data_IF_861052081507
#
_entry.id   IF_861052081507
#
_cell.length_a   1.000
_cell.length_b   1.000
_cell.length_c   1.000
_cell.angle_alpha   90.00
_cell.angle_beta   90.00
_cell.angle_gamma   90.00
#
_symmetry.space_group_name_H-M   'P 1'
#
loop_
_entity.id
_entity.type
_entity.pdbx_description
1 polymer ?
#
# COMPACT_ATOMS: atom_id res chain seq x y z
N UNK A 1 -0.48 -3.94 17.78
CA UNK A 1 1.10 -3.98 17.70
C UNK A 1 1.46 -2.96 16.32
N UNK A 2 1.89 -2.40 16.34
CA UNK A 2 2.80 -2.29 14.98
C UNK A 2 3.91 -3.05 14.43
N UNK A 3 3.52 -3.37 12.92
CA UNK A 3 4.78 -3.71 12.48
C UNK A 3 5.68 -3.40 11.79
N UNK A 4 6.96 -3.95 11.75
CA UNK A 4 7.88 -3.46 11.22
C UNK A 4 8.51 -3.67 10.27
N UNK A 5 8.86 -3.09 9.20
CA UNK A 5 9.55 -2.58 8.02
C UNK A 5 10.89 -2.05 7.50
N UNK A 6 11.27 -2.42 6.58
CA UNK A 6 11.65 -1.67 5.61
C UNK A 6 11.71 -1.03 4.41
N UNK A 7 12.09 0.54 3.89
CA UNK A 7 12.21 0.42 2.46
C UNK A 7 13.58 0.59 1.77
N UNK A 8 13.78 -0.18 0.51
CA UNK A 8 14.57 -0.38 -0.36
C UNK A 8 14.70 0.15 -1.90
N UNK A 9 15.78 0.49 -2.49
CA UNK A 9 15.53 0.69 -3.91
C UNK A 9 17.42 0.50 -4.72
N UNK A 10 17.66 0.43 -5.19
CA UNK A 10 18.92 -0.03 -5.88
C UNK A 10 20.22 0.53 -4.76
N UNK A 11 19.79 1.43 -3.87
CA UNK A 11 21.09 1.57 -2.88
C UNK A 11 21.17 0.33 -2.26
N UNK A 12 20.02 -0.75 -2.11
CA UNK A 12 20.33 -1.47 -0.87
C UNK A 12 20.49 -2.64 -1.62
N UNK A 13 21.78 -2.93 -2.52
CA UNK A 13 21.92 -4.27 -3.35
C UNK A 13 22.60 -5.32 -2.99
N UNK A 14 22.97 -5.33 -1.79
CA UNK A 14 23.08 -6.67 -1.03
C UNK A 14 22.31 -6.84 0.33
N UNK A 15 21.12 -7.41 0.09
CA UNK A 15 20.66 -8.01 1.05
C UNK A 15 20.15 -9.64 1.23
N UNK A 16 20.75 -10.24 2.55
CA UNK A 16 20.87 -11.11 2.46
C UNK A 16 19.22 -11.65 3.37
N UNK A 17 18.10 -12.11 2.62
CA UNK A 17 16.79 -12.39 2.80
C UNK A 17 16.51 -13.53 3.87
N UNK A 18 17.90 -14.29 4.14
CA UNK A 18 17.65 -15.51 5.09
C UNK A 18 17.99 -14.84 6.14
N UNK A 19 18.40 -13.74 6.76
CA UNK A 19 18.94 -13.26 8.03
C UNK A 19 18.06 -12.33 8.09
N UNK A 20 17.18 -11.31 7.32
CA UNK A 20 16.17 -10.11 7.53
C UNK A 20 15.17 -10.63 8.01
N UNK A 21 14.83 -9.89 9.29
CA UNK A 21 13.63 -10.32 10.14
C UNK A 21 12.57 -8.79 9.58
N UNK A 22 11.99 -9.07 9.18
CA UNK A 22 10.89 -7.57 8.92
C UNK A 22 9.53 -8.39 8.62
N UNK A 23 8.58 -7.83 9.12
CA UNK A 23 7.28 -7.61 8.91
C UNK A 23 6.69 -7.79 6.79
N UNK A 24 7.25 -6.93 6.62
CA UNK A 24 7.51 -6.03 5.10
C UNK A 24 8.51 -5.47 4.95
N UNK A 25 8.16 -5.12 3.22
CA UNK A 25 9.01 -4.21 2.54
C UNK A 25 8.57 -3.69 1.72
N UNK A 26 8.96 -2.21 2.02
CA UNK A 26 8.22 -1.20 0.84
C UNK A 26 9.43 -1.37 -0.06
N UNK A 27 9.48 -1.07 -1.75
CA UNK A 27 10.14 -1.62 -2.83
C UNK A 27 10.32 -0.36 -3.36
N UNK A 28 11.68 0.55 -4.23
CA UNK A 28 11.03 1.55 -5.10
C UNK A 28 11.22 0.60 -6.53
N UNK A 29 10.22 0.43 -7.27
CA UNK A 29 9.53 -0.16 -8.42
C UNK A 29 10.13 0.83 -9.46
N UNK A 30 10.34 2.19 -9.51
CA UNK A 30 10.89 2.97 -10.55
C UNK A 30 11.15 4.42 -10.13
N UNK A 31 10.70 5.11 -11.05
CA UNK A 31 10.82 7.10 -11.24
C UNK A 31 10.84 7.41 -12.47
N UNK A 32 9.80 8.44 -12.57
CA UNK A 32 9.66 9.73 -13.64
C UNK A 32 8.68 8.81 -14.55
N UNK A 33 8.78 8.96 -15.99
CA UNK A 33 8.01 8.89 -16.66
C UNK A 33 8.07 7.73 -17.76
N UNK A 34 8.90 6.99 -17.75
CA UNK A 34 9.17 5.77 -18.75
C UNK A 34 9.34 4.17 -17.65
N UNK A 35 8.38 3.30 -18.07
CA UNK A 35 8.89 2.42 -17.61
C UNK A 35 10.36 1.84 -17.67
N UNK A 36 11.32 2.13 -18.27
CA UNK A 36 12.71 1.69 -18.61
C UNK A 36 13.81 2.33 -17.23
N UNK A 37 12.80 3.30 -16.55
CA UNK A 37 13.38 3.54 -15.51
C UNK A 37 12.60 3.20 -14.22
N UNK A 38 12.59 2.33 -14.57
CA UNK A 38 12.41 0.90 -13.49
C UNK A 38 13.98 0.59 -12.84
N UNK A 39 14.01 0.71 -11.28
CA UNK A 39 14.51 0.97 -10.35
C UNK A 39 15.21 -1.04 -10.45
N UNK A 40 16.86 -1.08 -11.11
CA UNK A 40 17.60 -2.03 -11.44
C UNK A 40 17.48 -3.89 -10.26
N UNK A 41 17.09 -2.82 -8.91
CA UNK A 41 17.16 -4.21 -7.82
C UNK A 41 15.67 -4.44 -7.93
N UNK A 42 14.56 -3.80 -8.28
CA UNK A 42 13.00 -4.01 -8.50
C UNK A 42 12.01 -5.48 -8.30
N UNK A 43 12.99 -5.90 -9.40
CA UNK A 43 12.83 -6.83 -9.79
C UNK A 43 13.68 -8.60 -8.82
N UNK A 44 15.21 -8.24 -8.64
CA UNK A 44 15.62 -9.17 -7.54
C UNK A 44 14.75 -9.08 -6.14
N UNK A 45 14.21 -7.85 -5.39
CA UNK A 45 13.87 -7.98 -4.33
C UNK A 45 12.64 -8.40 -4.32
N UNK A 46 11.64 -7.97 -5.15
CA UNK A 46 10.33 -8.28 -5.39
C UNK A 46 10.51 -9.97 -5.46
N UNK A 47 11.06 -10.44 -6.13
CA UNK A 47 11.36 -11.67 -6.01
C UNK A 47 12.17 -12.48 -4.56
N UNK A 48 12.58 -11.63 -4.41
CA UNK A 48 13.18 -12.74 -3.23
C UNK A 48 11.90 -12.35 -1.52
N UNK A 49 11.07 -11.19 -2.03
CA UNK A 49 10.20 -10.89 -1.02
C UNK A 49 9.51 -11.96 -1.00
N UNK A 50 8.87 -12.34 -2.06
CA UNK A 50 7.83 -13.27 -2.51
C UNK A 50 8.44 -14.86 -1.84
N UNK A 51 9.80 -14.81 -2.00
CA UNK A 51 9.90 -16.40 -2.04
C UNK A 51 10.20 -16.70 -0.01
N UNK A 52 10.24 -15.45 0.44
CA UNK A 52 10.58 -15.60 2.11
C UNK A 52 9.20 -15.07 2.46
N UNK A 53 8.25 -14.85 1.78
CA UNK A 53 6.72 -14.65 2.23
C UNK A 53 6.49 -13.33 2.94
N UNK A 54 7.41 -12.38 2.74
CA UNK A 54 7.41 -10.98 3.39
C UNK A 54 6.34 -10.48 2.82
N UNK A 55 5.77 -9.53 3.23
CA UNK A 55 4.53 -9.02 2.79
C UNK A 55 5.51 -7.80 2.15
N UNK A 56 4.88 -7.27 1.02
CA UNK A 56 5.45 -6.31 0.25
C UNK A 56 4.69 -4.89 -0.36
N UNK A 57 4.64 -4.13 -0.53
CA UNK A 57 4.73 -2.36 -0.70
C UNK A 57 5.62 -2.14 -2.24
N UNK A 58 5.24 -1.09 -2.64
CA UNK A 58 5.98 -0.28 -3.74
C UNK A 58 6.17 0.97 -3.63
N UNK A 59 6.86 1.76 -4.21
CA UNK A 59 6.73 3.21 -4.32
C UNK A 59 7.49 3.50 -6.00
N UNK A 60 6.75 4.80 -6.36
CA UNK A 60 7.42 5.22 -7.03
C UNK A 60 7.77 6.88 -7.20
N UNK A 61 8.87 7.20 -7.29
CA UNK A 61 9.60 8.57 -7.20
C UNK A 61 9.18 9.61 -7.99
N UNK A 62 8.38 10.48 -7.61
CA UNK A 62 7.76 11.42 -8.51
C UNK A 62 8.84 12.37 -8.82
N UNK A 63 9.10 12.71 -10.56
CA UNK A 63 9.42 14.40 -10.80
C UNK A 63 8.47 14.94 -11.97
N UNK A 64 7.46 14.70 -11.92
CA UNK A 64 6.09 15.52 -12.53
C UNK A 64 5.83 16.37 -12.10
N UNK A 65 5.99 17.54 -13.16
CA UNK A 65 6.00 19.21 -12.75
C UNK A 65 4.64 19.53 -13.61
N UNK A 66 3.90 18.34 -14.07
CA UNK A 66 2.53 18.77 -14.89
C UNK A 66 1.16 17.42 -14.12
N UNK A 67 0.26 17.23 -14.25
CA UNK A 67 -0.84 16.77 -14.10
C UNK A 67 -0.61 15.53 -15.47
N UNK A 68 -0.54 16.03 -16.58
CA UNK A 68 0.16 15.04 -17.70
C UNK A 68 1.33 14.18 -17.86
N UNK A 69 2.33 14.96 -16.71
CA UNK A 69 3.70 13.85 -16.59
C UNK A 69 3.36 12.96 -15.32
N UNK A 70 2.75 13.42 -14.55
CA UNK A 70 1.80 12.38 -13.45
C UNK A 70 1.44 11.34 -14.21
N UNK A 71 0.14 11.44 -14.54
CA UNK A 71 -0.37 10.17 -15.75
C UNK A 71 0.80 9.58 -16.32
N UNK A 72 1.69 10.40 -16.78
CA UNK A 72 2.44 9.24 -17.62
C UNK A 72 3.42 8.46 -16.48
N UNK A 73 3.75 8.61 -15.41
CA UNK A 73 4.49 8.24 -14.35
C UNK A 73 3.50 7.09 -14.10
N UNK A 74 1.94 7.31 -13.54
CA UNK A 74 1.16 6.29 -13.17
C UNK A 74 1.56 4.84 -14.51
N UNK A 75 1.14 5.76 -15.47
CA UNK A 75 0.92 4.41 -16.75
C UNK A 75 2.35 3.91 -16.75
N UNK A 76 3.31 4.19 -16.45
CA UNK A 76 5.04 3.65 -16.33
C UNK A 76 5.11 2.34 -15.21
N UNK A 77 4.71 3.00 -13.90
CA UNK A 77 4.20 2.48 -13.23
C UNK A 77 3.44 1.07 -12.92
N UNK A 78 2.41 1.78 -13.62
CA UNK A 78 1.60 0.43 -14.13
C UNK A 78 1.93 -0.90 -14.81
N UNK A 79 2.86 -0.45 -15.48
CA UNK A 79 3.66 -1.25 -17.08
C UNK A 79 4.36 -2.14 -16.04
N UNK A 80 5.25 -1.50 -15.09
CA UNK A 80 6.23 -2.29 -14.16
C UNK A 80 5.95 -3.13 -13.27
N UNK A 81 4.77 -2.97 -12.68
CA UNK A 81 3.58 -3.72 -11.86
C UNK A 81 3.13 -4.70 -12.12
N UNK A 82 2.79 -4.43 -13.64
CA UNK A 82 2.29 -5.69 -14.10
C UNK A 82 2.41 -7.39 -13.91
N UNK A 83 1.34 -8.07 -13.23
CA UNK A 83 1.31 -9.06 -13.09
C UNK A 83 1.82 -9.64 -11.61
N UNK A 84 2.53 -8.73 -10.88
CA UNK A 84 2.54 -8.56 -9.40
C UNK A 84 1.69 -8.27 -8.36
N UNK A 85 1.85 -8.98 -7.03
CA UNK A 85 0.71 -9.00 -6.31
C UNK A 85 1.40 -8.04 -4.68
N UNK A 86 0.90 -6.78 -4.36
CA UNK A 86 1.15 -6.26 -3.15
C UNK A 86 0.38 -6.22 -2.23
N UNK A 87 0.69 -6.34 -0.77
CA UNK A 87 -0.27 -6.67 0.51
C UNK A 87 -0.16 -5.04 0.61
N UNK A 88 0.38 -4.23 0.55
CA UNK A 88 0.66 -2.56 1.08
C UNK A 88 -0.24 -1.99 0.01
N UNK A 89 -0.06 -0.50 0.16
CA UNK A 89 -0.06 0.21 -0.98
C UNK A 89 0.66 0.47 -1.67
N UNK A 90 0.43 1.20 -3.25
CA UNK A 90 1.10 1.59 -3.93
C UNK A 90 1.68 2.89 -3.61
N UNK A 91 2.83 3.64 -3.21
CA UNK A 91 2.89 4.85 -2.75
C UNK A 91 3.59 5.54 -3.48
N UNK A 92 3.02 7.13 -4.13
CA UNK A 92 3.47 7.76 -4.78
C UNK A 92 4.77 8.86 -4.01
N UNK A 93 5.50 9.09 -4.76
CA UNK A 93 6.70 9.62 -3.38
C UNK A 93 6.94 10.35 -3.95
N UNK A 94 6.38 11.98 -3.41
CA UNK A 94 6.06 13.27 -3.31
C UNK A 94 7.18 13.86 -2.61
N UNK A 95 8.26 14.56 -3.06
CA UNK A 95 9.57 15.55 -1.96
C UNK A 95 10.55 15.99 -3.23
N UNK A 96 10.29 15.74 -4.12
CA UNK A 96 11.21 16.55 -4.97
C UNK A 96 11.50 18.00 -5.23
N UNK A 97 12.54 18.24 -4.64
CA UNK A 97 11.94 19.91 -4.27
C UNK A 97 11.48 20.90 -5.83
N UNK A 98 11.65 21.20 -6.61
CA UNK A 98 11.24 21.15 -7.76
C UNK A 98 9.88 21.57 -7.95
N UNK A 99 9.21 20.44 -7.05
CA UNK A 99 7.77 20.48 -7.36
C UNK A 99 7.40 21.49 -6.27
N UNK A 100 7.99 21.44 -5.43
CA UNK A 100 7.81 22.78 -3.98
C UNK A 100 7.41 23.99 -4.69
N UNK A 101 8.27 24.61 -5.49
CA UNK A 101 7.57 25.89 -6.14
C UNK A 101 6.55 25.75 -6.72
N UNK A 102 6.21 24.81 -7.20
CA UNK A 102 4.50 24.90 -8.13
C UNK A 102 3.44 25.35 -7.05
N UNK A 103 3.62 25.07 -5.66
CA UNK A 103 2.76 25.59 -4.92
C UNK A 103 1.49 23.94 -4.28
N UNK A 104 0.83 24.15 -3.24
CA UNK A 104 -0.08 23.30 -3.07
C UNK A 104 -1.00 22.66 -3.88
N UNK A 105 -1.54 23.97 -4.28
CA UNK A 105 -2.60 23.35 -5.12
C UNK A 105 -2.33 22.61 -6.65
N UNK A 106 -1.35 22.83 -7.15
CA UNK A 106 -0.63 22.20 -8.51
C UNK A 106 -0.32 20.94 -8.42
N UNK A 107 0.73 20.95 -6.70
CA UNK A 107 1.39 19.27 -6.55
C UNK A 107 0.33 18.91 -5.98
N UNK A 108 -0.41 19.35 -5.49
CA UNK A 108 -2.15 18.30 -5.18
C UNK A 108 -2.69 18.17 -6.19
N UNK A 109 -2.52 18.41 -7.37
CA UNK A 109 -3.46 17.97 -8.76
C UNK A 109 -2.89 17.00 -9.38
N UNK A 110 -1.23 17.30 -9.33
CA UNK A 110 -0.46 16.28 -9.49
C UNK A 110 -0.54 14.50 -8.95
N UNK A 111 -0.72 15.01 -7.80
CA UNK A 111 -0.49 13.82 -6.78
C UNK A 111 -2.00 13.09 -7.24
N UNK A 112 -2.86 13.95 -7.26
CA UNK A 112 -4.47 13.25 -7.99
C UNK A 112 -4.56 13.08 -9.03
N UNK A 113 -3.50 13.32 -10.21
CA UNK A 113 -3.65 12.60 -11.23
C UNK A 113 -2.98 11.33 -11.43
N UNK A 114 -1.96 11.31 -10.43
CA UNK A 114 -0.96 9.88 -10.42
C UNK A 114 -2.17 8.58 -9.49
N UNK A 115 -2.82 9.28 -8.92
CA UNK A 115 -3.69 8.16 -7.85
C UNK A 115 -4.96 8.11 -8.69
N UNK A 116 -5.58 9.08 -9.01
CA UNK A 116 -6.94 8.60 -10.44
C UNK A 116 -6.38 7.36 -11.06
N UNK A 117 -4.90 7.78 -11.96
CA UNK A 117 -4.52 6.73 -13.08
C UNK A 117 -4.25 5.16 -12.48
N UNK A 118 -4.02 5.60 -11.25
CA UNK A 118 -3.59 4.16 -10.47
C UNK A 118 -4.71 3.13 -10.05
N UNK A 119 -5.82 3.98 -9.40
CA UNK A 119 -7.20 3.53 -9.26
C UNK A 119 -7.76 2.90 -10.30
N UNK A 120 -7.61 3.13 -11.16
CA UNK A 120 -8.73 3.37 -12.31
C UNK A 120 -7.91 2.05 -12.88
N UNK A 121 -6.59 1.27 -12.59
CA UNK A 121 -6.08 -0.16 -13.08
C UNK A 121 -6.34 -0.61 -11.88
N UNK A 122 -6.87 -1.12 -10.74
CA UNK A 122 -7.34 -1.09 -9.95
C UNK A 122 -5.90 -1.12 -8.59
N UNK A 123 -5.35 -0.68 -8.72
CA UNK A 123 -4.20 -0.37 -7.40
C UNK A 123 -4.67 0.10 -6.30
N UNK A 124 -4.64 0.38 -4.71
CA UNK A 124 -4.49 1.23 -3.68
C UNK A 124 -3.59 2.06 -3.86
N UNK A 125 -3.72 3.10 -4.00
CA UNK A 125 -2.62 3.75 -3.32
C UNK A 125 -2.44 4.84 -2.20
N UNK A 126 -0.86 5.11 -2.35
CA UNK A 126 -0.81 5.89 -0.92
C UNK A 126 0.91 6.88 -1.30
N UNK A 127 0.14 8.21 -0.70
CA UNK A 127 1.27 9.27 -0.32
C UNK A 127 2.46 8.63 0.46
N UNK A 128 3.52 9.12 0.00
CA UNK A 128 5.18 9.08 0.76
C UNK A 128 5.67 11.01 0.33
N UNK A 129 5.89 11.37 1.95
CA UNK A 129 6.26 12.69 1.62
C UNK A 129 6.84 12.66 3.31
N UNK A 130 7.40 14.12 3.87
CA UNK A 130 8.20 14.38 4.96
C UNK A 130 7.45 15.28 5.41
N UNK A 131 7.28 15.57 6.42
CA UNK A 131 6.45 16.39 7.60
C UNK A 131 6.28 17.73 6.73
N UNK A 132 7.11 18.13 6.39
CA UNK A 132 7.27 19.66 5.79
C UNK A 132 6.39 19.66 4.79
N UNK A 133 6.23 18.59 3.67
CA UNK A 133 5.62 18.86 2.63
C UNK A 133 4.15 18.28 2.67
N UNK A 134 3.92 17.42 3.95
CA UNK A 134 2.91 16.81 4.37
C UNK A 134 1.80 18.42 5.12
N UNK A 135 2.42 19.46 5.33
CA UNK A 135 2.54 20.50 6.40
C UNK A 135 1.21 21.62 5.32
N UNK A 136 2.88 21.76 4.27
CA UNK A 136 2.73 22.77 3.65
C UNK A 136 2.03 23.10 2.24
N UNK A 137 2.57 21.64 1.53
CA UNK A 137 2.28 21.38 0.23
C UNK A 137 1.27 20.34 -0.29
N UNK A 138 0.39 19.72 0.44
CA UNK A 138 -0.45 18.74 0.23
C UNK A 138 -1.72 18.83 1.16
N UNK A 139 -2.64 19.01 0.21
CA UNK A 139 -3.94 19.57 0.50
C UNK A 139 -4.67 18.39 1.60
N UNK A 140 -5.73 19.13 2.27
CA UNK A 140 -6.16 18.10 3.24
C UNK A 140 -7.00 17.27 2.86
N UNK A 141 -8.08 17.01 1.39
CA UNK A 141 -8.64 16.09 0.90
C UNK A 141 -7.92 14.93 0.53
N UNK A 142 -6.56 15.30 0.04
CA UNK A 142 -5.50 13.93 -0.27
C UNK A 142 -5.26 13.12 1.23
N UNK A 143 -4.88 14.37 2.41
CA UNK A 143 -4.47 13.42 4.05
C UNK A 143 -5.73 12.19 4.19
N UNK A 144 -7.12 12.94 3.71
CA UNK A 144 -8.01 12.43 4.41
C UNK A 144 -8.40 11.29 3.49
N UNK A 145 -8.48 10.93 2.37
CA UNK A 145 -8.66 10.04 1.38
C UNK A 145 -7.60 8.81 1.47
N UNK A 146 -6.60 9.28 1.54
CA UNK A 146 -5.87 8.19 1.05
C UNK A 146 -4.51 7.73 1.92
N UNK A 147 -4.03 6.77 1.59
CA UNK A 147 -2.76 6.21 2.99
C UNK A 147 -1.68 7.06 2.87
N UNK A 148 -1.48 7.33 3.69
CA UNK A 148 -0.18 8.33 4.35
C UNK A 148 0.88 7.61 4.77
N UNK A 149 2.15 7.11 4.15
CA UNK A 149 3.53 6.88 4.59
C UNK A 149 4.16 8.08 4.82
N UNK A 150 4.66 8.80 6.22
CA UNK A 150 5.20 9.92 6.92
C UNK A 150 6.70 9.70 6.99
N UNK A 151 7.82 10.40 6.23
CA UNK A 151 9.22 11.09 6.76
C UNK A 151 9.11 11.23 8.07
N UNK A 152 9.59 10.73 9.32
CA UNK A 152 10.03 12.02 10.33
C UNK A 152 10.88 11.30 11.27
N UNK A 153 12.28 11.62 10.88
CA UNK A 153 13.62 10.61 11.59
C UNK A 153 13.88 11.16 12.99
N UNK A 154 14.22 10.08 13.84
CA UNK A 154 14.78 10.19 14.91
C UNK A 154 13.97 11.63 15.87
N UNK A 155 12.60 11.44 16.44
CA UNK A 155 11.37 11.99 16.74
C UNK A 155 10.75 10.29 17.68
N UNK A 156 10.17 11.13 18.35
CA UNK A 156 9.21 10.43 19.39
C UNK A 156 7.60 10.17 18.26
N UNK A 157 7.48 10.71 17.49
CA UNK A 157 6.11 10.78 16.53
C UNK A 157 6.47 11.67 15.93
N UNK A 158 6.09 11.71 14.47
CA UNK A 158 5.80 12.76 13.33
C UNK A 158 4.47 13.53 14.22
N UNK A 159 5.30 14.73 14.12
CA UNK A 159 4.95 15.89 14.05
C UNK A 159 3.53 16.56 13.15
N UNK A 160 2.84 15.66 13.20
CA UNK A 160 1.75 15.97 12.12
C UNK A 160 0.17 16.40 12.90
N UNK A 161 -1.01 16.51 12.67
CA UNK A 161 -2.45 16.36 12.51
C UNK A 161 -3.15 15.86 11.77
N UNK A 162 -3.36 14.21 11.98
CA UNK A 162 -4.15 13.93 10.99
C UNK A 162 -3.52 11.91 10.82
N UNK A 163 -3.96 11.29 10.33
CA UNK A 163 -3.64 9.63 10.20
C UNK A 163 -2.64 9.47 9.42
N UNK A 164 -2.05 8.86 9.82
CA UNK A 164 -0.68 8.32 8.95
C UNK A 164 -1.04 6.69 8.96
N UNK A 165 -0.57 5.75 8.15
CA UNK A 165 -0.42 4.20 8.00
C UNK A 165 0.72 3.70 8.53
N UNK A 166 1.89 4.22 7.81
CA UNK A 166 3.12 4.50 7.60
C UNK A 166 4.45 5.53 8.25
N UNK A 167 5.19 5.00 9.10
CA UNK A 167 6.17 5.97 9.44
C UNK A 167 7.45 5.58 9.16
N UNK A 168 8.33 5.97 8.69
CA UNK A 168 9.43 5.94 8.31
C UNK A 168 10.41 6.84 9.42
N UNK A 169 10.82 6.40 10.46
CA UNK A 169 11.29 6.75 11.48
C UNK A 169 12.56 7.26 11.88
N UNK A 170 13.55 6.35 11.34
CA UNK A 170 14.96 6.16 11.24
C UNK A 170 15.46 5.83 9.80
N UNK A 171 17.09 6.33 10.00
CA UNK A 171 17.87 5.60 8.83
C UNK A 171 18.27 4.83 9.53
N UNK A 172 19.05 3.84 9.48
CA UNK A 172 20.18 2.66 10.06
C UNK A 172 20.41 1.27 9.76
N UNK A 173 21.22 0.70 10.37
CA UNK A 173 21.36 -0.38 10.32
C UNK A 173 20.91 -1.70 10.57
N UNK A 174 20.27 -2.66 9.94
CA UNK A 174 19.08 -3.84 10.19
C UNK A 174 20.31 -4.97 9.79
N UNK A 175 20.18 -6.01 10.44
CA UNK A 175 20.44 -7.44 10.48
C UNK A 175 20.18 -7.95 8.52
N UNK A 176 20.87 -7.97 7.73
CA UNK A 176 20.33 -8.92 6.96
C UNK A 176 20.40 -7.67 5.44
N UNK A 177 21.14 -6.58 5.68
CA UNK A 177 20.76 -4.92 4.65
C UNK A 177 22.38 -4.68 4.55
N UNK A 178 22.79 -4.63 4.04
CA UNK A 178 24.27 -4.53 4.06
C UNK A 178 24.34 -2.59 3.77
N UNK A 179 24.89 -1.44 4.40
CA UNK A 179 24.69 -0.48 4.55
C UNK A 179 23.72 -0.08 5.51
N UNK A 180 23.31 1.22 5.53
CA UNK A 180 22.15 2.16 6.01
C UNK A 180 20.64 1.58 5.26
N UNK A 181 19.86 1.08 5.84
CA UNK A 181 18.48 1.20 5.26
C UNK A 181 17.56 2.09 6.03
N UNK A 182 16.31 2.73 5.35
CA UNK A 182 15.30 3.04 5.94
C UNK A 182 14.48 2.50 6.72
N UNK A 183 14.00 2.42 7.85
CA UNK A 183 13.29 1.75 8.85
C UNK A 183 11.92 2.35 9.12
N UNK A 184 10.96 0.99 8.89
CA UNK A 184 9.63 2.11 8.86
C UNK A 184 8.96 1.14 10.10
N UNK A 185 7.56 1.62 10.36
CA UNK A 185 6.46 0.86 11.59
C UNK A 185 5.57 1.55 10.59
N UNK A 186 4.28 0.28 10.57
CA UNK A 186 2.91 -0.19 9.89
C UNK A 186 2.20 -0.21 11.21
N UNK A 187 1.46 0.87 11.07
CA UNK A 187 -0.27 0.88 12.10
C UNK A 187 -1.08 0.21 11.63
N UNK A 188 -1.38 0.01 10.34
CA UNK A 188 -2.78 -0.31 9.81
C UNK A 188 -2.19 -1.84 9.11
N UNK A 189 -3.16 -3.02 9.25
CA UNK A 189 -3.13 -3.69 8.57
C UNK A 189 -3.91 -4.42 6.92
N UNK A 190 -2.60 -3.58 6.17
CA UNK A 190 -2.79 -3.40 4.79
C UNK A 190 -2.90 -4.72 3.94
N UNK A 191 -2.29 -5.86 4.66
CA UNK A 191 -2.11 -6.91 3.91
C UNK A 191 -3.78 -7.69 4.00
N UNK A 192 -4.53 -7.96 4.80
CA UNK A 192 -6.12 -7.75 5.20
C UNK A 192 -6.53 -6.99 4.29
N UNK A 193 -6.51 -5.72 4.47
CA UNK A 193 -7.45 -4.97 3.41
C UNK A 193 -7.37 -4.67 2.20
N UNK A 194 -6.00 -5.17 1.04
CA UNK A 194 -5.91 -5.35 0.18
C UNK A 194 -6.42 -6.77 -0.52
N UNK A 195 -6.39 -8.22 0.24
CA UNK A 195 -7.00 -9.14 -0.01
C UNK A 195 -8.19 -9.00 -0.29
N UNK A 196 -8.92 -8.22 0.87
CA UNK A 196 -10.58 -8.32 1.22
C UNK A 196 -10.93 -7.41 -0.01
N UNK A 197 -10.22 -5.85 -0.82
CA UNK A 197 -10.69 -4.87 -1.24
C UNK A 197 -10.29 -5.50 -2.84
N UNK A 198 -9.62 -6.90 -3.18
CA UNK A 198 -9.46 -7.32 -4.34
C UNK A 198 -8.87 -6.15 -5.16
N UNK A 199 -7.19 -6.00 -4.35
CA UNK A 199 -6.87 -4.20 -5.45
C UNK A 199 -5.29 -5.03 -5.33
N UNK A 200 -4.48 -4.58 -5.90
CA UNK A 200 -2.84 -4.79 -6.46
C UNK A 200 -2.67 -5.76 -6.45
N UNK A 201 -3.37 -6.42 -7.45
CA UNK A 201 -3.45 -8.18 -8.10
C UNK A 201 -3.60 -9.14 -7.26
N UNK A 202 -4.53 -8.29 -6.34
CA UNK A 202 -5.58 -9.57 -5.73
C UNK A 202 -7.08 -9.77 -6.15
N UNK A 203 -7.58 -10.51 -5.93
CA UNK A 203 -8.90 -11.04 -7.02
C UNK A 203 -9.49 -10.83 -5.73
N UNK A 204 -11.01 -10.26 -5.66
CA UNK A 204 -11.88 -10.04 -4.81
C UNK A 204 -12.83 -11.45 -4.75
N UNK A 205 -12.39 -11.87 -3.25
CA UNK A 205 -13.37 -13.55 -3.21
C UNK A 205 -14.81 -13.07 -3.16
N UNK A 206 -15.35 -13.94 -4.14
CA UNK A 206 -16.89 -14.02 -3.94
C UNK A 206 -17.16 -13.84 -2.85
N UNK A 207 -18.30 -13.14 -2.35
CA UNK A 207 -19.04 -13.18 -1.33
C UNK A 207 -19.28 -14.51 -0.97
N UNK A 208 -19.23 -15.11 -0.01
CA UNK A 208 -19.91 -16.57 0.19
C UNK A 208 -20.78 -16.15 0.99
N UNK A 209 -21.78 -16.69 -0.41
CA UNK A 209 -23.56 -16.44 -0.06
C UNK A 209 -23.52 -16.86 1.46
N UNK A 210 -24.18 -16.10 1.96
CA UNK A 210 -24.40 -16.50 3.76
C UNK A 210 -25.27 -18.35 3.35
N UNK A 211 -24.54 -19.20 4.73
CA UNK A 211 -24.83 -20.36 4.22
C UNK A 211 -26.72 -20.53 4.46
N UNK A 212 -27.14 -21.13 3.76
CA UNK A 212 -28.41 -21.47 3.47
C UNK A 212 -28.80 -21.89 5.35
N UNK A 213 -29.61 -21.59 6.27
CA UNK A 213 -29.85 -21.78 7.37
C UNK A 213 -30.72 -23.28 6.99
N UNK A 214 -30.09 -23.82 7.71
CA UNK A 214 -31.10 -25.86 7.59
C UNK A 214 -32.05 -24.88 8.20
N UNK A 215 -33.32 -25.48 7.73
CA UNK A 215 -34.65 -25.55 8.12
C UNK A 215 -35.31 -27.20 7.76
N UNK A 216 -35.35 -27.81 9.46
CA UNK A 216 -36.08 -29.23 9.42
C UNK A 216 -37.47 -28.75 9.31
N UNK A 217 -38.64 -29.40 8.54
CA UNK A 217 -39.67 -29.67 8.41
C UNK A 217 -40.30 -30.42 9.77
N UNK A 218 -41.24 -30.34 10.59
CA UNK A 218 -41.52 -31.41 11.59
C UNK A 218 -42.96 -31.41 11.44
N UNK A 219 -43.40 -32.76 11.00
CA UNK A 219 -45.07 -32.55 11.29
C UNK A 219 -45.37 -33.56 12.76
N UNK A 220 -46.01 -33.47 13.25
CA UNK A 220 -46.96 -34.16 14.26
C UNK A 220 -48.19 -34.47 14.41
N UNK A 221 -49.05 -35.68 14.87
CA UNK A 221 -50.08 -35.83 14.77
C UNK A 221 -50.94 -35.83 16.07
N UNK A 222 -51.58 -35.33 16.73
CA UNK A 222 -52.60 -35.23 17.97
C UNK A 222 -53.67 -35.30 17.55
N UNK A 223 -54.77 -36.40 18.48
CA UNK A 223 -55.67 -36.31 18.73
C UNK A 223 -56.89 -36.24 16.90
N UNK A 224 -55.85 -36.80 16.19
CA UNK A 224 -56.65 -36.70 14.66
C UNK A 224 -56.28 -35.39 14.05
N UNK A 225 -55.44 -34.94 14.72
CA UNK A 225 -55.11 -33.01 13.83
C UNK A 225 -53.61 -33.12 13.75
N UNK A 226 -53.55 -32.87 12.06
CA UNK A 226 -52.30 -32.88 12.06
C UNK A 226 -51.31 -31.55 11.93
N UNK A 227 -50.10 -31.09 12.61
CA UNK A 227 -49.50 -29.68 12.73
C UNK A 227 -48.07 -30.23 12.35
N UNK A 228 -48.04 -29.00 11.62
CA UNK A 228 -46.73 -28.85 11.00
C UNK A 228 -46.29 -27.62 11.34
N UNK A 229 -44.50 -27.66 11.72
CA UNK A 229 -44.25 -26.76 12.10
C UNK A 229 -42.90 -27.10 11.19
N UNK A 230 -41.74 -25.71 11.04
CA UNK A 230 -40.60 -25.18 10.68
C UNK A 230 -39.08 -24.53 11.68
N UNK A 231 -39.06 -25.62 11.86
CA UNK A 231 -37.53 -25.35 12.45
C UNK A 231 -36.37 -25.02 11.72
N UNK A 232 -35.89 -23.55 12.32
CA UNK A 232 -34.91 -22.34 11.28
C UNK A 232 -33.69 -23.04 12.72
N UNK A 233 -32.48 -23.15 12.21
CA UNK A 233 -31.05 -22.97 12.92
C UNK A 233 -30.94 -21.95 13.07
N UNK A 234 -31.14 -21.30 14.70
CA UNK A 234 -30.68 -19.64 14.96
C UNK A 234 -29.05 -19.88 14.78
#
# INVERSE_FOLDING_TARGET
MAKKGIDISYCQKAVDWNTLKVDFVIMRAGYGKYAYQKDVMFESHYKNACNKGIAKGAYWYSYAMSEADAIQEAKACIEVLKGKKFEYPIYFDVEEPKQKALGKAKVSAIVKAFFSTMEAAGYWVGLYTNVDWYKNVITDDIKKRYAIWIASWNVAKPAINGPYGIWQYKVGRINGVSGDCDLDYAYVDYPTQMKKAGKNGYSKKPATKPAKKKTLSMTCTVDGVTYTGILTQK
#
